data_IF_103288745577
#
_entry.id   IF_103288745577
#
_cell.length_a   1.000
_cell.length_b   1.000
_cell.length_c   1.000
_cell.angle_alpha   90.00
_cell.angle_beta   90.00
_cell.angle_gamma   90.00
#
_symmetry.space_group_name_H-M   'P 1'
#
loop_
_entity.id
_entity.type
_entity.pdbx_description
1 polymer ?
#
# COMPACT_ATOMS: atom_id res chain seq x y z
N UNK A 1 7.18 10.57 23.36
CA UNK A 1 5.77 10.16 24.75
C UNK A 1 4.48 10.62 23.90
N UNK A 2 4.32 11.62 22.81
CA UNK A 2 2.66 12.52 23.23
C UNK A 2 2.10 11.86 21.62
N UNK A 3 2.98 10.54 20.72
CA UNK A 3 2.48 10.71 19.24
C UNK A 3 1.07 9.79 19.16
N UNK A 4 1.30 8.92 19.85
CA UNK A 4 0.40 7.66 19.77
C UNK A 4 -1.10 7.90 20.40
N UNK A 5 -1.03 8.77 21.26
CA UNK A 5 -2.38 9.71 21.83
C UNK A 5 -2.90 10.20 20.44
N UNK A 6 -2.52 11.26 19.65
CA UNK A 6 -3.12 11.96 18.43
C UNK A 6 -3.33 11.17 17.86
N UNK A 7 -2.65 10.31 17.18
CA UNK A 7 -3.44 9.32 15.92
C UNK A 7 -4.37 8.63 16.22
N UNK A 8 -4.66 7.65 17.89
CA UNK A 8 -5.53 7.20 18.14
C UNK A 8 -6.84 7.74 18.03
N UNK A 9 -6.50 9.42 18.69
CA UNK A 9 -7.52 9.92 18.75
C UNK A 9 -7.95 10.47 17.69
N UNK A 10 -7.78 10.98 16.35
CA UNK A 10 -7.94 10.76 14.97
C UNK A 10 -8.62 9.47 14.43
N UNK A 11 -8.08 8.02 14.59
CA UNK A 11 -8.84 7.34 13.97
C UNK A 11 -9.84 7.40 14.90
N UNK A 12 -10.14 7.02 16.10
CA UNK A 12 -11.29 7.20 17.12
C UNK A 12 -13.04 7.88 16.47
N UNK A 13 -12.09 9.16 16.33
CA UNK A 13 -12.48 9.99 15.74
C UNK A 13 -13.74 9.82 14.57
N UNK A 14 -12.43 9.23 13.32
CA UNK A 14 -12.38 9.22 12.13
C UNK A 14 -13.80 7.85 12.09
N UNK A 15 -13.78 6.73 13.00
CA UNK A 15 -14.34 5.73 12.84
C UNK A 15 -16.12 6.18 13.23
N UNK A 16 -16.18 6.60 14.31
CA UNK A 16 -17.20 7.46 15.12
C UNK A 16 -18.40 8.33 13.83
N UNK A 17 -17.16 8.93 13.28
CA UNK A 17 -17.30 9.88 12.13
C UNK A 17 -18.28 9.09 10.97
N UNK A 18 -18.04 7.88 10.63
CA UNK A 18 -18.17 6.87 9.72
C UNK A 18 -19.47 6.03 10.43
N UNK A 19 -20.06 6.24 11.68
CA UNK A 19 -20.37 5.49 11.98
C UNK A 19 -20.47 4.31 12.50
N UNK A 20 -19.20 3.89 12.74
CA UNK A 20 -18.39 2.66 13.01
C UNK A 20 -18.58 2.47 14.85
N UNK A 21 -18.51 1.37 15.15
CA UNK A 21 -18.10 1.37 16.68
C UNK A 21 -16.63 1.01 17.15
N UNK A 22 -16.27 2.20 17.75
CA UNK A 22 -15.14 2.10 18.06
C UNK A 22 -14.68 0.41 18.93
N UNK A 23 -13.68 -0.19 18.21
CA UNK A 23 -13.63 -1.41 18.91
C UNK A 23 -12.08 -1.15 19.05
N UNK A 24 -11.81 -1.23 20.72
CA UNK A 24 -10.22 -0.87 21.10
C UNK A 24 -8.66 -1.55 20.29
N UNK A 25 -9.54 -3.00 20.20
CA UNK A 25 -8.26 -4.00 19.26
C UNK A 25 -8.05 -3.25 18.34
N UNK A 26 -9.24 -3.12 17.21
CA UNK A 26 -9.68 -2.67 16.00
C UNK A 26 -8.60 -1.21 15.59
N UNK A 27 -8.78 -0.10 16.98
CA UNK A 27 -7.99 0.73 16.56
C UNK A 27 -6.08 0.33 16.96
N UNK A 28 -5.81 -0.72 17.31
CA UNK A 28 -4.36 -0.76 17.48
C UNK A 28 -4.26 -1.90 16.58
N UNK A 29 -4.80 -2.63 15.52
CA UNK A 29 -4.53 -2.63 14.45
C UNK A 29 -4.45 -1.52 13.20
N UNK A 30 -5.59 -0.66 13.26
CA UNK A 30 -5.21 0.66 12.24
C UNK A 30 -3.74 1.06 12.85
N UNK A 31 -3.34 1.27 13.93
CA UNK A 31 -2.03 2.22 14.73
C UNK A 31 -1.11 1.34 14.07
N UNK A 32 -0.90 0.09 13.89
CA UNK A 32 0.14 -1.05 13.36
C UNK A 32 0.31 -1.07 12.07
N UNK A 33 -0.81 -0.74 11.29
CA UNK A 33 -0.65 -0.82 9.97
C UNK A 33 -0.07 0.77 9.96
N UNK A 34 -0.28 1.90 10.72
CA UNK A 34 0.56 3.17 10.49
C UNK A 34 2.30 2.89 10.87
N UNK A 35 2.42 2.23 11.72
CA UNK A 35 3.79 2.14 12.54
C UNK A 35 4.78 1.48 11.44
N UNK A 36 3.58 0.16 10.90
CA UNK A 36 4.37 -0.93 9.79
C UNK A 36 4.65 0.08 8.36
N UNK A 37 4.15 1.11 8.10
CA UNK A 37 4.31 1.64 7.27
C UNK A 37 5.48 2.91 7.04
N UNK A 38 5.67 3.33 8.59
CA UNK A 38 6.40 4.16 8.87
C UNK A 38 7.68 3.41 8.61
N UNK A 39 7.75 2.20 8.93
CA UNK A 39 9.24 1.26 9.00
C UNK A 39 9.69 0.68 7.88
N UNK A 40 8.35 0.61 7.02
CA UNK A 40 8.53 -0.32 5.42
C UNK A 40 8.12 0.34 4.49
N UNK A 41 8.48 0.54 3.29
CA UNK A 41 7.55 1.10 2.27
C UNK A 41 6.54 0.01 1.28
N UNK A 42 7.27 -1.33 2.01
CA UNK A 42 5.87 -2.65 1.34
C UNK A 42 5.41 -3.25 2.62
N UNK A 43 3.85 -3.06 2.61
CA UNK A 43 3.63 -3.45 4.03
C UNK A 43 1.91 -4.86 3.54
N UNK A 44 1.36 -5.98 3.85
CA UNK A 44 0.49 -7.03 3.66
C UNK A 44 -0.25 -6.72 5.06
N UNK A 45 -1.16 -6.58 4.66
CA UNK A 45 -2.59 -6.45 5.66
C UNK A 45 -3.49 -7.61 5.48
N UNK A 46 -3.10 -8.93 6.48
CA UNK A 46 -3.49 -10.28 6.11
C UNK A 46 -4.84 -10.68 6.95
N UNK A 47 -5.63 -10.71 5.97
CA UNK A 47 -6.83 -11.85 6.91
C UNK A 47 -8.26 -12.06 6.13
N UNK A 48 -8.91 -12.55 6.38
CA UNK A 48 -10.27 -13.03 5.87
C UNK A 48 -11.55 -12.17 5.36
N UNK A 49 -12.10 -12.37 4.10
CA UNK A 49 -13.09 -11.41 4.03
C UNK A 49 -14.09 -10.86 4.98
N UNK A 50 -14.27 -10.06 6.13
CA UNK A 50 -15.31 -9.55 6.52
C UNK A 50 -14.47 -8.83 7.91
N UNK A 51 -13.03 -9.34 7.78
CA UNK A 51 -11.80 -8.95 9.22
C UNK A 51 -11.36 -7.24 9.16
N UNK A 52 -12.24 -6.26 8.60
CA UNK A 52 -11.95 -5.26 8.69
C UNK A 52 -11.03 -4.70 7.80
N UNK A 53 -10.63 -5.26 6.99
CA UNK A 53 -9.03 -4.75 6.21
C UNK A 53 -9.66 -3.52 5.41
N UNK A 54 -9.99 -3.52 4.93
CA UNK A 54 -10.26 -2.24 3.91
C UNK A 54 -10.79 -1.65 4.91
N UNK A 55 -11.11 -1.39 6.20
CA UNK A 55 -11.85 -0.39 6.83
C UNK A 55 -10.17 0.15 7.71
N UNK A 56 -9.81 -0.63 7.52
CA UNK A 56 -8.14 -0.45 8.68
C UNK A 56 -7.39 0.31 7.68
N UNK A 57 -7.34 0.07 6.58
CA UNK A 57 -6.49 1.57 5.97
C UNK A 57 -6.65 2.64 5.18
N UNK A 58 -8.42 2.29 4.82
CA UNK A 58 -9.35 3.45 4.97
C UNK A 58 -9.72 4.56 6.18
N UNK A 59 -9.48 4.46 7.40
CA UNK A 59 -9.96 4.77 8.76
C UNK A 59 -8.49 5.72 8.36
N UNK A 60 -7.15 4.93 8.82
CA UNK A 60 -6.02 5.29 8.83
C UNK A 60 -5.69 6.50 7.46
N UNK A 61 -6.71 6.31 6.22
CA UNK A 61 -6.06 7.63 5.42
C UNK A 61 -7.08 9.12 5.90
N UNK A 62 -8.17 8.90 6.61
CA UNK A 62 -8.96 9.81 6.92
C UNK A 62 -8.71 10.46 8.13
N UNK A 63 -8.03 9.66 9.27
CA UNK A 63 -7.20 10.09 10.38
C UNK A 63 -6.32 10.96 9.84
N UNK A 64 -5.44 10.49 9.06
CA UNK A 64 -3.82 11.23 8.56
C UNK A 64 -4.58 12.32 7.78
N UNK A 65 -5.12 12.49 6.88
CA UNK A 65 -6.00 14.03 6.16
C UNK A 65 -6.35 14.29 7.33
N UNK A 66 -7.22 14.45 8.04
CA UNK A 66 -7.89 14.69 9.82
C UNK A 66 -6.48 15.75 10.38
N UNK A 67 -5.46 14.83 10.62
CA UNK A 67 -4.39 15.30 11.22
C UNK A 67 -3.51 16.38 10.59
N UNK A 68 -3.46 16.36 9.07
CA UNK A 68 -2.68 17.10 8.33
C UNK A 68 -3.68 18.61 8.43
N UNK A 69 -4.90 18.49 8.70
CA UNK A 69 -5.90 19.59 8.31
C UNK A 69 -5.84 20.47 9.71
N UNK A 70 -5.71 19.56 11.32
CA UNK A 70 -5.53 20.14 12.19
C UNK A 70 -4.12 20.97 12.77
N UNK A 71 -3.34 20.39 12.23
CA UNK A 71 -1.81 20.62 12.04
C UNK A 71 -0.74 20.36 11.07
N UNK A 72 -0.92 21.44 10.17
CA UNK A 72 -0.71 21.76 8.81
C UNK A 72 0.71 22.10 8.65
N UNK A 73 1.27 22.39 9.86
CA UNK A 73 3.14 22.80 10.02
C UNK A 73 3.80 21.09 10.09
N UNK A 74 2.66 20.05 10.83
CA UNK A 74 3.21 18.87 10.80
C UNK A 74 3.49 17.93 10.06
N UNK A 75 4.78 17.97 9.91
CA UNK A 75 5.06 16.91 8.78
C UNK A 75 5.10 15.23 8.46
N UNK A 76 4.64 14.81 9.98
CA UNK A 76 4.06 13.62 10.52
C UNK A 76 3.22 13.31 9.82
N UNK A 77 2.26 13.95 9.83
CA UNK A 77 1.18 13.31 8.93
C UNK A 77 1.25 14.05 7.51
N UNK A 78 0.23 13.29 6.65
CA UNK A 78 0.50 13.53 4.65
C UNK A 78 -1.19 13.28 4.57
N UNK A 79 -1.52 14.08 4.11
CA UNK A 79 -2.56 13.29 2.83
C UNK A 79 -2.21 12.02 2.13
N UNK A 80 -3.39 11.45 2.23
CA UNK A 80 -2.75 9.60 0.96
C UNK A 80 -3.81 9.59 -0.10
N UNK A 81 -3.00 9.72 -1.61
CA UNK A 81 -3.86 9.04 -2.17
C UNK A 81 -3.75 7.58 -2.72
N UNK A 82 -4.82 7.05 -2.98
CA UNK A 82 -4.64 5.51 -2.88
C UNK A 82 -4.82 4.75 -4.06
N UNK A 83 -4.29 4.23 -4.95
CA UNK A 83 -4.49 4.00 -6.51
C UNK A 83 -4.57 2.09 -6.16
N UNK A 84 -5.57 1.31 -6.53
CA UNK A 84 -6.34 0.32 -6.40
C UNK A 84 -5.81 -0.24 -7.63
N UNK A 85 -5.22 -1.83 -7.58
CA UNK A 85 -5.49 -2.32 -8.35
C UNK A 85 -6.08 -4.20 -7.99
N UNK A 86 -6.49 -4.57 -8.55
CA UNK A 86 -6.89 -5.86 -8.37
C UNK A 86 -5.56 -6.87 -9.20
N UNK A 87 -4.61 -7.18 -8.68
CA UNK A 87 -3.69 -8.11 -9.15
C UNK A 87 -3.49 -9.03 -10.78
N UNK A 88 -5.20 -9.84 -9.69
CA UNK A 88 -5.71 -11.16 -10.72
C UNK A 88 -6.52 -10.85 -11.62
N UNK A 89 -7.11 -9.85 -11.37
CA UNK A 89 -8.29 -8.94 -13.12
C UNK A 89 -7.32 -9.00 -13.97
N UNK A 90 -6.07 -8.85 -14.07
CA UNK A 90 -4.86 -8.28 -15.10
C UNK A 90 -4.45 -9.91 -15.40
N UNK A 91 -3.52 -10.16 -16.45
CA UNK A 91 -2.42 -10.64 -16.59
C UNK A 91 -1.05 -10.02 -16.18
N UNK A 92 -0.18 -10.91 -16.89
CA UNK A 92 1.37 -10.21 -15.75
C UNK A 92 1.80 -9.05 -17.00
N UNK A 93 1.44 -9.28 -18.41
CA UNK A 93 1.56 -8.28 -19.66
C UNK A 93 0.72 -7.17 -19.08
N UNK A 94 -0.54 -7.15 -18.62
CA UNK A 94 -1.85 -6.04 -18.67
C UNK A 94 -0.57 -5.48 -17.47
N UNK A 95 -0.06 -6.10 -16.57
CA UNK A 95 0.09 -5.50 -15.06
C UNK A 95 1.51 -4.54 -14.96
N UNK A 96 1.96 -5.35 -15.40
CA UNK A 96 3.90 -4.87 -15.92
C UNK A 96 3.91 -4.33 -17.22
N UNK A 97 3.31 -4.88 -18.53
CA UNK A 97 3.97 -4.59 -20.28
C UNK A 97 4.59 -5.27 -20.70
N UNK A 98 4.33 -5.70 -21.81
CA UNK A 98 4.98 -6.59 -22.63
C UNK A 98 5.39 -5.78 -24.24
N UNK A 99 6.08 -6.66 -24.57
CA UNK A 99 6.42 -6.09 -26.13
C UNK A 99 4.81 -6.63 -27.27
N UNK A 100 4.93 -5.74 -28.18
CA UNK A 100 3.66 -6.42 -29.05
C UNK A 100 4.13 -7.06 -30.15
N UNK A 101 3.50 -8.28 -30.49
CA UNK A 101 4.26 -9.02 -31.02
C UNK A 101 4.40 -8.57 -32.78
N UNK A 102 3.29 -7.66 -32.89
CA UNK A 102 3.43 -6.99 -34.41
C UNK A 102 4.06 -6.02 -34.43
N UNK A 103 4.24 -5.22 -33.53
CA UNK A 103 5.25 -4.07 -33.74
C UNK A 103 6.56 -3.91 -33.12
N UNK A 104 6.50 -5.11 -32.41
CA UNK A 104 7.68 -4.76 -31.66
C UNK A 104 8.00 -3.71 -30.69
N UNK A 105 7.04 -2.70 -30.51
CA UNK A 105 6.95 -1.90 -29.25
C UNK A 105 6.90 -2.50 -28.03
N UNK A 106 6.79 -1.61 -26.83
CA UNK A 106 7.05 -1.62 -25.44
C UNK A 106 5.28 -1.22 -25.35
N UNK A 107 4.61 -1.86 -24.87
CA UNK A 107 3.62 -1.30 -23.97
C UNK A 107 3.44 -2.21 -22.86
N UNK A 108 3.09 -0.26 -22.12
CA UNK A 108 3.14 -0.23 -20.34
C UNK A 108 1.50 -0.99 -19.64
N UNK A 109 2.38 -1.77 -19.16
CA UNK A 109 1.13 -2.30 -18.16
C UNK A 109 0.51 -1.10 -16.87
N UNK A 110 -0.57 -1.94 -16.70
CA UNK A 110 -1.26 -0.89 -15.19
C UNK A 110 -0.65 -0.12 -13.96
N UNK A 111 0.36 -0.91 -13.67
CA UNK A 111 1.68 -0.88 -12.94
C UNK A 111 2.60 0.04 -12.78
N UNK A 112 2.79 -0.18 -14.19
CA UNK A 112 4.22 0.50 -14.76
C UNK A 112 3.93 2.08 -15.16
N UNK A 113 2.58 2.17 -15.19
CA UNK A 113 1.90 3.63 -15.53
C UNK A 113 1.92 4.30 -14.30
N UNK A 114 1.06 3.37 -13.35
CA UNK A 114 0.52 4.35 -12.40
C UNK A 114 1.87 4.57 -11.50
N UNK A 115 2.99 3.48 -11.44
CA UNK A 115 4.63 4.02 -10.71
C UNK A 115 5.53 5.16 -11.13
N UNK A 116 4.76 5.41 -12.70
CA UNK A 116 5.41 6.83 -13.06
C UNK A 116 4.87 7.64 -12.88
N UNK A 117 3.74 8.13 -13.17
CA UNK A 117 2.52 8.74 -12.10
C UNK A 117 3.00 9.45 -10.82
N UNK A 118 2.80 8.44 -10.03
CA UNK A 118 3.03 8.13 -8.25
C UNK A 118 4.57 9.13 -8.31
N UNK A 119 5.56 8.81 -9.06
CA UNK A 119 6.90 8.96 -8.40
C UNK A 119 7.38 10.23 -9.32
N UNK A 120 6.61 10.94 -9.97
CA UNK A 120 6.73 11.97 -10.46
C UNK A 120 6.32 12.90 -9.77
N UNK A 121 5.02 12.79 -9.14
CA UNK A 121 4.42 13.82 -7.97
C UNK A 121 5.41 14.23 -6.72
N UNK A 122 5.77 15.14 -6.85
CA UNK A 122 6.82 15.76 -5.89
C UNK A 122 5.93 16.88 -4.58
N UNK A 123 4.93 16.37 -4.61
CA UNK A 123 4.47 17.16 -2.88
C UNK A 123 4.45 16.24 -2.52
N UNK A 124 4.10 16.89 -0.87
CA UNK A 124 4.38 15.88 0.59
C UNK A 124 3.74 14.57 0.82
N UNK A 125 2.60 14.80 0.10
CA UNK A 125 1.31 13.56 -0.05
C UNK A 125 1.68 12.18 -0.35
N UNK A 126 1.40 11.24 0.61
CA UNK A 126 1.76 10.54 0.32
C UNK A 126 0.62 9.45 -0.64
N UNK A 127 1.36 8.17 -1.76
CA UNK A 127 1.03 7.93 -2.66
C UNK A 127 0.87 6.02 -2.11
N UNK A 128 -0.09 5.40 -2.02
CA UNK A 128 -0.40 4.25 -1.74
C UNK A 128 -0.63 3.21 -3.24
N UNK A 129 0.38 2.63 -3.57
CA UNK A 129 -0.85 1.37 -4.29
C UNK A 129 -1.05 0.46 -3.83
N UNK A 130 -2.25 0.23 -3.97
CA UNK A 130 -3.21 -1.13 -3.26
C UNK A 130 -2.91 -2.11 -3.86
N UNK A 131 -3.01 -3.56 -3.99
CA UNK A 131 -2.72 -4.66 -4.35
C UNK A 131 -3.84 -5.18 -3.29
N UNK A 132 -5.47 -5.07 -4.27
CA UNK A 132 -6.57 -5.78 -3.32
C UNK A 132 -6.75 -6.98 -4.17
N UNK A 133 -6.37 -8.12 -3.61
CA UNK A 133 -6.67 -9.64 -4.38
C UNK A 133 -5.59 -10.45 -3.86
N UNK A 134 -5.75 -11.52 -3.71
CA UNK A 134 -4.50 -12.66 -3.63
C UNK A 134 -3.54 -12.69 -4.37
N UNK A 135 -2.27 -12.94 -3.64
CA UNK A 135 -1.13 -13.43 -3.86
C UNK A 135 -0.64 -14.11 -4.84
N UNK A 136 -0.21 -14.15 -5.87
CA UNK A 136 0.26 -15.38 -7.04
C UNK A 136 1.38 -15.48 -7.08
N UNK A 137 2.28 -16.25 -7.12
CA UNK A 137 3.57 -16.51 -7.42
C UNK A 137 3.95 -16.03 -8.57
N UNK A 138 3.59 -15.89 -9.45
CA UNK A 138 3.87 -15.05 -10.94
C UNK A 138 4.23 -13.21 -11.04
N UNK A 139 2.85 -12.40 -10.32
CA UNK A 139 3.09 -11.65 -10.16
C UNK A 139 3.64 -10.85 -9.02
N UNK A 140 4.20 -11.76 -7.89
CA UNK A 140 4.53 -10.94 -6.80
C UNK A 140 6.21 -11.19 -7.33
N UNK A 141 6.83 -11.94 -7.78
CA UNK A 141 7.75 -12.67 -7.71
C UNK A 141 8.72 -11.38 -8.45
N UNK A 142 7.74 -10.70 -9.76
CA UNK A 142 8.43 -9.25 -10.16
C UNK A 142 8.35 -7.90 -9.41
N UNK A 143 7.69 -7.97 -8.43
CA UNK A 143 8.28 -7.33 -7.49
C UNK A 143 9.31 -6.91 -6.14
N UNK A 144 10.04 -8.25 -6.02
CA UNK A 144 10.71 -8.72 -5.14
C UNK A 144 11.61 -7.26 -5.23
N UNK A 145 12.26 -7.05 -6.24
CA UNK A 145 13.48 -5.66 -6.47
C UNK A 145 12.79 -4.25 -5.77
N UNK A 146 11.40 -4.19 -5.44
CA UNK A 146 10.71 -2.77 -5.49
C UNK A 146 10.16 -3.29 -4.22
N UNK A 147 10.16 -4.49 -3.52
CA UNK A 147 10.16 -4.55 -2.25
C UNK A 147 11.48 -4.56 -1.28
N UNK A 148 12.46 -4.62 -2.10
CA UNK A 148 13.50 -4.44 -0.88
C UNK A 148 14.07 -2.95 -0.96
N UNK A 149 15.39 -2.84 -0.61
CA UNK A 149 16.00 -1.78 -0.24
C UNK A 149 16.76 -1.02 -1.53
N UNK A 150 16.14 -1.76 -2.52
CA UNK A 150 16.83 -0.92 -4.02
C UNK A 150 15.51 -0.12 -4.47
N UNK A 151 14.44 -0.56 -4.20
CA UNK A 151 12.83 0.33 -4.09
C UNK A 151 12.70 0.58 -5.63
N UNK A 152 12.93 -0.30 -6.65
CA UNK A 152 13.40 -0.39 -7.84
C UNK A 152 12.25 -1.52 -8.47
N UNK A 153 11.47 -0.91 -9.11
CA UNK A 153 10.15 -1.39 -10.55
C UNK A 153 11.29 -1.70 -11.68
N UNK A 154 11.94 -2.91 -12.10
CA UNK A 154 12.47 -3.27 -13.13
C UNK A 154 11.55 -3.74 -14.40
N UNK A 155 11.22 -2.99 -15.13
CA UNK A 155 10.71 -3.85 -16.77
C UNK A 155 10.83 -4.79 -17.55
N UNK A 156 10.23 -5.11 -17.96
CA UNK A 156 11.12 -6.62 -19.14
C UNK A 156 11.52 -5.59 -20.32
N UNK A 157 11.17 -4.18 -20.65
CA UNK A 157 11.80 -3.63 -21.50
C UNK A 157 13.23 -2.90 -20.88
N UNK A 158 13.47 -3.43 -19.98
CA UNK A 158 14.64 -2.63 -18.89
C UNK A 158 14.39 -1.58 -18.64
N UNK A 159 13.50 -0.34 -18.38
CA UNK A 159 12.92 0.25 -17.89
C UNK A 159 13.49 -0.15 -16.46
N UNK A 160 13.76 0.94 -15.55
CA UNK A 160 13.78 0.89 -14.06
C UNK A 160 13.22 2.66 -13.34
N UNK A 161 12.05 1.96 -13.24
CA UNK A 161 11.41 3.27 -12.11
C UNK A 161 11.73 3.30 -10.41
N UNK A 162 12.51 4.08 -10.08
CA UNK A 162 12.82 4.39 -8.83
C UNK A 162 11.60 4.39 -8.12
N UNK A 163 11.54 4.12 -6.79
CA UNK A 163 9.72 4.09 -6.17
C UNK A 163 10.59 5.90 -5.19
N UNK A 164 10.01 6.59 -4.93
CA UNK A 164 9.94 7.45 -4.22
C UNK A 164 9.45 7.99 -2.67
N UNK A 165 10.58 8.40 -2.10
CA UNK A 165 9.94 7.97 -0.07
C UNK A 165 8.49 8.45 -0.45
N UNK A 166 7.22 9.48 -1.21
CA UNK A 166 6.16 9.53 -0.63
C UNK A 166 5.21 7.76 -1.03
N UNK A 167 5.85 7.06 -1.72
CA UNK A 167 5.24 6.20 -2.72
C UNK A 167 5.67 5.07 -1.51
N UNK A 168 4.37 3.88 -1.56
CA UNK A 168 3.95 2.64 -0.61
C UNK A 168 3.60 1.93 -1.28
N UNK A 169 4.06 0.73 -1.07
CA UNK A 169 2.95 -0.57 -1.79
C UNK A 169 2.19 -1.26 0.01
N UNK A 170 1.18 -1.09 -0.34
CA UNK A 170 0.26 -2.12 0.04
C UNK A 170 -0.52 -2.70 -0.27
N UNK A 171 -0.51 -4.11 0.58
CA UNK A 171 -1.29 -5.82 -0.26
C UNK A 171 -2.26 -6.08 1.36
N UNK A 172 -3.53 -5.71 0.73
CA UNK A 172 -5.26 -6.48 0.85
C UNK A 172 -4.93 -7.72 0.64
N UNK A 173 -4.38 -8.96 1.45
CA UNK A 173 -4.71 -10.31 1.13
C UNK A 173 -5.26 -10.91 2.27
N UNK A 174 -5.76 -12.04 1.74
CA UNK A 174 -6.67 -13.15 2.34
C UNK A 174 -5.56 -14.12 3.47
N UNK A 175 -4.70 -14.32 2.78
CA UNK A 175 -3.14 -15.55 2.88
C UNK A 175 -2.23 -15.26 2.37
N UNK A 176 -1.41 -16.10 2.95
CA UNK A 176 0.21 -15.76 2.26
C UNK A 176 0.65 -16.93 1.86
N UNK A 177 -0.25 -18.13 1.67
CA UNK A 177 -0.06 -19.44 1.26
C UNK A 177 0.73 -19.53 -0.59
N UNK A 178 0.83 -18.52 -0.82
CA UNK A 178 1.13 -18.71 -2.14
C UNK A 178 2.53 -17.62 -2.10
N UNK A 179 2.72 -17.11 -1.21
CA UNK A 179 4.28 -16.08 -1.21
C UNK A 179 5.26 -16.64 -0.75
N UNK A 180 6.55 -16.23 -1.57
CA UNK A 180 7.55 -17.13 -1.28
C UNK A 180 7.88 -16.53 -0.01
N UNK A 181 8.88 -17.41 0.92
CA UNK A 181 9.41 -16.32 2.20
C UNK A 181 10.34 -15.60 1.75
N UNK A 182 11.13 -15.02 0.82
CA UNK A 182 11.45 -13.98 0.61
C UNK A 182 10.67 -13.15 0.15
N UNK A 183 9.82 -12.98 -0.35
CA UNK A 183 8.59 -11.68 -0.37
C UNK A 183 8.59 -11.72 1.19
N UNK A 184 7.81 -12.64 1.81
CA UNK A 184 7.17 -12.37 3.02
C UNK A 184 8.04 -11.91 4.33
N UNK A 185 9.72 -11.52 4.35
CA UNK A 185 10.85 -11.21 4.90
C UNK A 185 10.86 -9.66 4.24
N UNK A 186 10.72 -9.47 3.39
CA UNK A 186 10.64 -7.92 2.77
C UNK A 186 9.48 -6.76 3.45
N UNK A 187 8.46 -7.15 2.98
CA UNK A 187 7.01 -6.39 3.94
C UNK A 187 6.94 -6.31 5.17
N UNK A 188 6.43 -5.78 5.67
CA UNK A 188 5.76 -5.41 6.36
C UNK A 188 4.41 -5.92 6.94
N UNK A 189 4.02 -6.94 8.02
CA UNK A 189 2.95 -7.63 8.07
C UNK A 189 1.96 -7.34 9.16
N UNK A 190 0.50 -7.19 9.06
CA UNK A 190 -0.63 -6.80 9.68
C UNK A 190 -1.40 -7.93 10.11
N UNK A 191 -2.06 -8.64 10.79
CA UNK A 191 -2.74 -9.36 10.84
C UNK A 191 -4.04 -9.08 11.60
N UNK A 192 -5.14 -9.00 11.03
CA UNK A 192 -6.62 -8.67 11.32
C UNK A 192 -7.35 -9.75 11.53
N UNK A 193 -7.39 -10.52 12.65
CA UNK A 193 -8.22 -11.36 13.09
C UNK A 193 -9.00 -11.16 14.00
N UNK A 194 -9.94 -10.26 13.41
CA UNK A 194 -11.07 -9.32 14.65
C UNK A 194 -12.49 -10.17 13.87
#
# INVERSE_FOLDING_TARGET
GSDGGTLRRAIEEELRAGNLQVVPEFVVKIIQVFDCKVARHGNMIVGRTGSGKSEAWKALCRALARLKKEEPEDDRYQKVHVHTINPLALSNDELYGSFDEGTHEWQDGVLARIMRTVCKDESPDQKWILFDGPVDTLWIESMNTTLDDNKLLTLLSGERIAMTPQVSLLFEVEDLSQASPATVSRAGMIYLNV
#
